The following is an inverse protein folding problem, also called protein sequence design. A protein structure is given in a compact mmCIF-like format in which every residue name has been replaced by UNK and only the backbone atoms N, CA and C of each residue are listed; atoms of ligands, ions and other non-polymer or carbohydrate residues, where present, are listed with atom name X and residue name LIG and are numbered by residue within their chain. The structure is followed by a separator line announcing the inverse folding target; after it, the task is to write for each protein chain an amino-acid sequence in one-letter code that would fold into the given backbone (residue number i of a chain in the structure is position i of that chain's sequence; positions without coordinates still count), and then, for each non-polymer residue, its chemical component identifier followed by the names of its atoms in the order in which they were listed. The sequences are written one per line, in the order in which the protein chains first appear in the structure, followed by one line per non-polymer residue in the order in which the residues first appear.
data_IF_687091321318
#
_entry.id   IF_687091321318
#
_cell.length_a   1.000
_cell.length_b   1.000
_cell.length_c   1.000
_cell.angle_alpha   90.00
_cell.angle_beta   90.00
_cell.angle_gamma   90.00
#
_symmetry.space_group_name_H-M   'P 1'
#
loop_
_entity.id
_entity.type
_entity.pdbx_description
1 polymer ?
#
# COMPACT_ATOMS: atom_id res chain seq x y z
N UNK A 1 5.32 25.99 8.87
CA UNK A 1 6.13 24.27 8.95
C UNK A 1 5.30 23.29 8.43
N UNK A 2 5.49 22.36 7.24
CA UNK A 2 4.77 21.55 6.44
C UNK A 2 4.87 20.13 7.01
N UNK A 3 3.96 19.16 7.48
CA UNK A 3 4.46 18.30 7.71
C UNK A 3 5.29 17.34 7.14
N UNK A 4 5.89 16.07 7.59
CA UNK A 4 6.88 15.19 6.71
C UNK A 4 6.33 13.99 6.13
N UNK A 5 5.28 13.65 6.93
CA UNK A 5 4.00 12.11 6.89
C UNK A 5 2.80 12.99 7.20
N UNK A 6 2.24 12.32 6.21
CA UNK A 6 0.43 12.50 5.94
C UNK A 6 0.25 10.96 5.76
N UNK A 7 -0.85 10.74 6.57
CA UNK A 7 -1.77 9.33 6.51
C UNK A 7 -2.92 9.67 5.98
N UNK A 8 -3.51 9.20 5.42
CA UNK A 8 -4.53 9.14 4.39
C UNK A 8 -5.57 7.79 3.90
N UNK A 9 -6.86 7.65 4.81
CA UNK A 9 -7.66 6.65 4.74
C UNK A 9 -8.60 7.40 3.47
N UNK A 10 -8.67 6.14 2.67
CA UNK A 10 -9.61 6.30 1.69
C UNK A 10 -11.23 5.49 1.28
N UNK A 11 -11.58 6.34 2.42
CA UNK A 11 -13.04 6.25 3.00
C UNK A 11 -14.07 6.98 2.18
N UNK A 12 -15.11 5.92 2.29
CA UNK A 12 -16.52 6.91 0.88
C UNK A 12 -16.79 7.00 0.08
N UNK A 13 -15.92 6.03 -0.88
CA UNK A 13 -15.93 5.63 -2.45
C UNK A 13 -17.03 4.97 -2.13
N UNK A 14 -17.79 4.42 -1.44
CA UNK A 14 -19.23 3.13 -1.84
C UNK A 14 -20.29 4.45 -1.20
N UNK A 15 -20.08 5.37 -0.67
CA UNK A 15 -20.96 6.65 -0.13
C UNK A 15 -21.09 7.01 -1.18
N UNK A 16 -20.25 7.94 -2.05
CA UNK A 16 -20.36 8.77 -3.00
C UNK A 16 -20.89 7.86 -4.31
N UNK A 17 -20.10 6.66 -4.15
CA UNK A 17 -20.87 5.96 -5.64
C UNK A 17 -22.45 6.25 -5.77
N UNK A 18 -23.09 5.39 -4.34
CA UNK A 18 -24.54 6.00 -4.08
C UNK A 18 -25.04 7.25 -4.45
N UNK A 19 -24.27 8.35 -3.93
CA UNK A 19 -24.90 9.84 -4.01
C UNK A 19 -25.50 10.01 -5.89
N UNK A 20 -24.26 9.00 -6.61
CA UNK A 20 -24.23 9.41 -7.95
C UNK A 20 -25.06 8.70 -8.48
N UNK A 21 -26.11 7.48 -7.58
CA UNK A 21 -26.69 6.37 -8.05
C UNK A 21 -26.08 5.37 -9.29
N UNK A 22 -24.16 5.27 -9.00
CA UNK A 22 -23.69 4.45 -9.50
C UNK A 22 -23.62 3.06 -8.94
N UNK A 23 -22.24 2.43 -9.06
CA UNK A 23 -22.25 1.10 -8.80
C UNK A 23 -20.76 1.40 -7.86
N UNK A 24 -20.86 0.41 -6.67
CA UNK A 24 -19.62 0.60 -5.90
C UNK A 24 -18.57 0.51 -6.13
N UNK A 25 -18.15 -0.04 -7.21
CA UNK A 25 -16.92 -0.34 -7.81
C UNK A 25 -16.46 1.20 -8.72
N UNK A 26 -17.25 2.22 -9.00
CA UNK A 26 -17.39 2.83 -10.32
C UNK A 26 -16.85 4.18 -9.01
N UNK A 27 -17.11 3.90 -7.49
CA UNK A 27 -16.47 4.85 -6.56
C UNK A 27 -15.39 4.70 -6.16
N UNK A 28 -14.82 3.62 -5.96
CA UNK A 28 -13.44 3.18 -6.09
C UNK A 28 -12.93 3.42 -6.95
N UNK A 29 -13.15 3.57 -8.48
CA UNK A 29 -12.51 4.41 -10.15
C UNK A 29 -12.31 5.87 -9.29
N UNK A 30 -13.59 6.41 -9.22
CA UNK A 30 -12.78 7.53 -8.48
C UNK A 30 -12.17 8.25 -7.45
N UNK A 31 -12.27 7.23 -6.55
CA UNK A 31 -11.25 7.31 -5.29
C UNK A 31 -10.17 6.99 -5.60
N UNK A 32 -9.75 6.26 -6.53
CA UNK A 32 -8.33 6.07 -6.93
C UNK A 32 -7.55 7.24 -7.58
N UNK A 33 -7.99 7.88 -8.38
CA UNK A 33 -8.64 8.96 -9.27
C UNK A 33 -7.71 10.11 -8.65
N UNK A 34 -8.95 10.35 -7.50
CA UNK A 34 -8.44 11.25 -6.43
C UNK A 34 -7.32 11.38 -5.23
N UNK A 35 -7.25 10.11 -5.19
CA UNK A 35 -5.78 9.57 -4.43
C UNK A 35 -4.88 9.87 -4.99
N UNK A 36 -4.83 9.91 -6.63
CA UNK A 36 -3.16 10.40 -7.22
C UNK A 36 -3.25 12.12 -7.90
N UNK A 37 -4.84 12.56 -7.53
CA UNK A 37 -4.42 13.93 -7.39
C UNK A 37 -3.93 14.56 -6.04
N UNK A 38 -4.21 13.75 -5.05
CA UNK A 38 -4.39 13.85 -3.44
C UNK A 38 -2.06 14.11 -2.86
N UNK A 39 -2.05 12.96 -3.97
CA UNK A 39 -0.52 12.77 -4.19
C UNK A 39 0.45 13.66 -4.37
N UNK A 40 -0.24 14.18 -6.13
CA UNK A 40 0.70 15.02 -6.38
C UNK A 40 0.56 16.19 -5.53
N UNK A 41 -0.80 16.79 -5.17
CA UNK A 41 -0.57 18.16 -4.31
C UNK A 41 0.46 17.95 -2.87
N UNK A 42 0.70 16.48 -2.08
CA UNK A 42 1.64 16.33 -1.39
C UNK A 42 3.10 16.76 -2.21
N UNK A 43 3.08 16.13 -3.48
CA UNK A 43 4.53 15.91 -3.96
C UNK A 43 4.81 17.65 -4.42
N UNK A 44 3.87 18.40 -4.85
CA UNK A 44 3.83 19.77 -5.43
C UNK A 44 4.25 20.55 -3.77
N UNK A 45 3.83 20.16 -2.79
CA UNK A 45 3.94 20.99 -1.35
C UNK A 45 5.29 19.99 -0.88
N UNK A 46 6.57 19.41 -1.38
CA UNK A 46 6.86 19.35 -0.75
C UNK A 46 6.91 18.26 0.39
N UNK A 47 5.84 17.55 0.56
CA UNK A 47 5.27 15.99 1.67
C UNK A 47 6.22 15.30 1.48
N UNK A 48 7.23 14.64 2.18
CA UNK A 48 8.20 13.69 1.90
C UNK A 48 7.78 12.18 2.23
N UNK A 49 6.88 11.93 3.03
CA UNK A 49 6.45 10.42 3.07
C UNK A 49 4.61 11.14 3.23
N UNK A 50 4.28 10.17 2.07
CA UNK A 50 1.99 9.65 2.28
C UNK A 50 2.32 8.16 2.63
N UNK A 51 1.24 8.31 3.19
CA UNK A 51 0.53 6.54 3.50
C UNK A 51 -0.88 6.41 3.13
N UNK A 52 -1.07 5.60 2.39
CA UNK A 52 -2.50 5.73 1.92
C UNK A 52 -3.32 3.95 2.57
N UNK A 53 -3.83 4.14 2.90
CA UNK A 53 -4.91 2.93 3.33
C UNK A 53 -5.94 2.86 2.22
N UNK A 54 -5.33 1.84 1.78
CA UNK A 54 -6.65 0.99 0.42
C UNK A 54 -7.26 0.28 0.44
N UNK A 55 -7.05 -0.98 1.15
CA UNK A 55 -8.17 -2.19 1.36
C UNK A 55 -7.65 -2.76 2.61
N UNK A 56 -8.34 -3.38 3.93
CA UNK A 56 -7.98 -3.46 5.23
C UNK A 56 -8.41 -5.13 4.87
N UNK A 57 -7.86 -6.24 5.86
CA UNK A 57 -7.64 -7.50 5.88
C UNK A 57 -9.54 -7.73 5.51
N UNK A 58 -10.06 -7.60 6.54
CA UNK A 58 -11.38 -7.34 6.90
C UNK A 58 -12.21 -7.27 5.41
N UNK A 59 -11.82 -6.10 5.26
CA UNK A 59 -12.78 -6.19 3.85
C UNK A 59 -12.26 -7.31 2.38
N UNK A 60 -11.38 -7.98 2.71
CA UNK A 60 -11.74 -9.58 2.38
C UNK A 60 -12.71 -10.37 2.92
N UNK A 61 -13.13 -10.58 3.86
CA UNK A 61 -14.23 -10.99 4.27
C UNK A 61 -15.82 -10.92 4.24
N UNK A 62 -15.74 -9.09 4.44
CA UNK A 62 -16.56 -8.62 4.44
C UNK A 62 -17.90 -8.50 3.24
N UNK A 63 -16.74 -7.70 2.24
CA UNK A 63 -17.35 -7.11 0.93
C UNK A 63 -17.50 -8.50 -0.44
N UNK A 64 -18.60 -8.08 -1.39
CA UNK A 64 -19.11 -8.33 -2.28
C UNK A 64 -17.69 -9.18 -2.79
N UNK A 65 -17.91 -10.54 -3.53
CA UNK A 65 -16.24 -11.19 -4.09
C UNK A 65 -16.70 -10.14 -5.54
N UNK A 66 -17.85 -9.78 -6.44
CA UNK A 66 -17.36 -9.20 -7.22
C UNK A 66 -16.78 -7.51 -7.41
N UNK A 67 -17.59 -6.96 -5.87
CA UNK A 67 -16.59 -5.81 -5.39
C UNK A 67 -15.18 -6.12 -5.11
N UNK A 68 -14.70 -6.94 -4.40
CA UNK A 68 -13.04 -7.23 -4.22
C UNK A 68 -12.86 -7.11 -5.19
N UNK A 69 -13.12 -8.12 -6.07
CA UNK A 69 -12.43 -8.44 -7.91
C UNK A 69 -12.57 -6.92 -8.60
N UNK A 70 -13.52 -6.12 -8.17
CA UNK A 70 -13.11 -4.85 -9.33
C UNK A 70 -11.53 -3.95 -8.84
N UNK A 71 -11.89 -4.09 -7.33
CA UNK A 71 -11.16 -3.36 -6.19
C UNK A 71 -9.53 -3.75 -7.01
N UNK A 72 -9.28 -4.71 -7.15
CA UNK A 72 -8.14 -5.27 -7.41
C UNK A 72 -7.55 -5.43 -8.70
N UNK A 73 -8.37 -5.18 -9.25
CA UNK A 73 -8.38 -5.08 -10.99
C UNK A 73 -8.26 -3.67 -11.25
N UNK A 74 -8.55 -2.91 -10.69
CA UNK A 74 -8.40 -1.04 -10.89
C UNK A 74 -7.24 -0.70 -10.22
N UNK A 75 -6.86 -1.47 -8.75
CA UNK A 75 -5.25 -1.48 -8.28
C UNK A 75 -4.16 -2.02 -9.79
N UNK A 76 -4.60 -3.33 -10.10
CA UNK A 76 -3.66 -3.92 -10.75
C UNK A 76 -3.79 -2.87 -11.82
N UNK A 77 -4.67 -2.28 -12.51
CA UNK A 77 -4.30 -0.87 -14.05
C UNK A 77 -3.31 -0.02 -13.21
N UNK A 78 -3.40 0.17 -12.03
CA UNK A 78 -2.80 1.40 -11.28
C UNK A 78 -1.38 0.63 -11.45
N UNK A 79 -1.10 -0.01 -11.24
CA UNK A 79 0.61 -0.81 -11.20
C UNK A 79 0.92 -0.84 -12.68
N UNK A 80 0.04 -0.98 -13.67
CA UNK A 80 0.43 -0.74 -15.09
C UNK A 80 1.01 0.49 -15.53
N UNK A 81 -0.45 1.16 -15.54
CA UNK A 81 0.36 2.84 -15.41
C UNK A 81 1.30 3.46 -14.42
N UNK A 82 1.34 3.06 -13.61
CA UNK A 82 3.14 3.68 -13.01
C UNK A 82 4.05 3.01 -14.07
N UNK A 83 4.21 1.68 -14.48
CA UNK A 83 5.46 0.70 -15.32
C UNK A 83 5.26 1.80 -16.18
N UNK A 84 3.81 1.91 -17.04
CA UNK A 84 4.10 2.21 -18.53
C UNK A 84 4.12 3.89 -19.07
N UNK A 85 3.17 4.33 -18.41
CA UNK A 85 3.50 5.86 -18.58
C UNK A 85 4.13 6.66 -17.51
N UNK A 86 5.12 7.94 -18.41
CA UNK A 86 5.72 8.45 -17.98
C UNK A 86 5.24 10.04 -16.76
N UNK A 87 4.06 10.45 -18.01
CA UNK A 87 3.68 11.22 -17.33
C UNK A 87 2.85 11.56 -15.31
N UNK A 88 2.62 9.46 -15.20
CA UNK A 88 2.41 9.09 -14.22
C UNK A 88 2.63 9.89 -12.94
N UNK A 89 2.11 10.67 -12.13
CA UNK A 89 2.35 11.02 -10.96
C UNK A 89 3.87 10.67 -10.13
N UNK A 90 3.48 9.44 -9.93
CA UNK A 90 4.68 8.51 -9.47
C UNK A 90 6.33 8.93 -9.80
N UNK A 91 6.25 9.02 -11.19
CA UNK A 91 7.31 9.04 -12.45
C UNK A 91 7.61 10.29 -12.43
N UNK A 92 6.88 11.07 -12.61
CA UNK A 92 7.36 12.78 -13.01
C UNK A 92 7.85 13.40 -11.19
N UNK A 93 7.22 12.53 -10.23
CA UNK A 93 7.74 13.35 -9.15
C UNK A 93 8.59 12.49 -8.42
N UNK A 94 9.23 11.31 -9.09
CA UNK A 94 10.16 10.50 -8.73
C UNK A 94 9.65 9.63 -7.04
N UNK A 95 8.62 9.66 -7.16
CA UNK A 95 8.60 8.86 -6.03
C UNK A 95 8.16 7.55 -5.68
N UNK A 96 9.30 6.92 -4.50
CA UNK A 96 9.47 5.16 -4.17
C UNK A 96 8.03 5.36 -3.52
N UNK A 97 7.37 3.91 -4.56
CA UNK A 97 6.72 2.99 -3.68
C UNK A 97 7.11 2.09 -2.63
N UNK A 98 6.08 1.76 -2.14
CA UNK A 98 6.45 0.46 -0.98
C UNK A 98 5.27 0.29 -0.83
N UNK A 99 4.63 -1.12 -0.56
CA UNK A 99 3.88 -2.01 -0.35
C UNK A 99 3.73 -2.33 1.20
N UNK A 100 3.02 -2.15 1.80
CA UNK A 100 2.73 -3.16 3.44
C UNK A 100 1.15 -3.67 3.55
N UNK A 101 1.44 -4.45 4.71
CA UNK A 101 0.39 -5.67 5.03
C UNK A 101 0.52 -6.89 3.97
N UNK A 102 -0.22 -7.62 4.29
CA UNK A 102 -0.51 -8.91 3.89
C UNK A 102 -0.74 -9.14 2.25
N UNK A 103 0.62 -9.21 2.03
CA UNK A 103 0.61 -8.90 -0.27
C UNK A 103 0.45 -10.27 -0.58
N UNK A 104 0.59 -11.40 -0.01
CA UNK A 104 1.03 -12.72 -0.63
C UNK A 104 -0.79 -13.51 0.09
N UNK A 105 -1.37 -12.21 0.27
CA UNK A 105 -2.91 -13.50 -0.11
C UNK A 105 -3.41 -12.66 -1.37
N UNK A 106 -3.13 -11.96 -2.05
CA UNK A 106 -3.20 -10.73 -3.19
C UNK A 106 -2.88 -12.26 -4.17
N UNK A 107 -3.89 -11.94 -5.55
CA UNK A 107 -3.52 -12.97 -6.94
C UNK A 107 -1.85 -12.54 -7.00
N UNK A 108 -1.39 -13.50 -7.48
CA UNK A 108 -0.14 -14.02 -7.93
C UNK A 108 0.53 -12.83 -9.03
N UNK A 109 -0.43 -12.59 -10.59
CA UNK A 109 0.01 -11.77 -11.02
C UNK A 109 -0.30 -10.07 -10.72
N UNK A 110 -0.86 -9.91 -9.67
CA UNK A 110 -0.88 -8.36 -8.74
C UNK A 110 -0.01 -8.09 -8.15
N UNK A 111 0.93 -9.42 -7.07
CA UNK A 111 1.98 -9.65 -6.23
C UNK A 111 3.59 -9.02 -7.40
N UNK A 112 3.38 -9.86 -8.55
CA UNK A 112 4.38 -9.30 -9.51
C UNK A 112 4.37 -7.87 -9.97
N UNK A 113 2.82 -7.60 -10.31
CA UNK A 113 2.99 -6.31 -10.35
C UNK A 113 3.35 -4.81 -9.83
N UNK A 114 3.28 -5.47 -7.99
CA UNK A 114 3.64 -4.60 -7.42
C UNK A 114 4.94 -4.67 -7.16
N UNK A 115 5.80 -5.82 -6.77
CA UNK A 115 7.47 -6.02 -7.07
C UNK A 115 7.96 -4.93 -8.07
N UNK A 116 7.49 -5.58 -9.55
CA UNK A 116 7.97 -4.56 -10.48
C UNK A 116 7.62 -3.04 -10.13
N UNK A 117 6.77 -2.36 -9.60
CA UNK A 117 6.83 -1.12 -9.17
C UNK A 117 7.59 -0.78 -8.12
N UNK A 118 7.84 -1.51 -7.36
CA UNK A 118 8.99 -1.50 -6.21
C UNK A 118 10.13 -1.42 -6.86
N UNK A 119 10.67 -2.14 -7.52
CA UNK A 119 11.97 -2.73 -8.51
C UNK A 119 12.14 -1.07 -9.32
N UNK A 120 11.08 -0.70 -10.03
CA UNK A 120 11.16 0.50 -10.85
C UNK A 120 11.38 1.88 -10.24
N UNK A 121 10.87 1.47 -8.87
CA UNK A 121 10.94 3.17 -8.19
C UNK A 121 11.93 2.81 -6.99
N UNK A 122 12.70 1.63 -6.35
CA UNK A 122 13.32 1.97 -5.08
C UNK A 122 14.54 2.43 -4.90
N UNK A 123 15.16 3.48 -6.45
CA UNK A 123 16.34 4.54 -5.91
C UNK A 123 15.99 6.13 -6.10
N UNK A 124 14.92 6.03 -5.98
CA UNK A 124 13.73 7.45 -5.75
C UNK A 124 13.81 7.46 -4.20
N UNK A 125 14.35 9.15 -4.05
CA UNK A 125 14.73 9.53 -2.73
C UNK A 125 14.04 10.52 -2.40
N UNK A 126 12.98 11.20 -3.16
CA UNK A 126 12.58 12.74 -3.12
C UNK A 126 11.39 12.79 -2.26
N UNK A 127 10.28 11.48 -3.01
CA UNK A 127 9.36 11.35 -1.60
C UNK A 127 8.97 9.65 -1.74
N UNK A 128 8.35 8.98 -0.61
CA UNK A 128 7.94 7.97 -0.51
C UNK A 128 6.07 8.11 -0.04
N UNK A 129 5.39 6.99 -1.10
CA UNK A 129 4.49 6.33 -0.83
C UNK A 129 4.41 5.23 0.16
N UNK A 130 3.86 4.86 0.62
CA UNK A 130 3.33 3.58 1.75
C UNK A 130 1.76 3.22 1.37
N UNK A 131 1.88 1.50 0.38
CA UNK A 131 0.32 1.91 0.04
C UNK A 131 0.34 0.42 1.38
N UNK A 132 -1.13 0.53 1.77
CA UNK A 132 -1.43 -0.56 3.27
C UNK A 132 -2.04 -1.09 2.49
N UNK A 133 -2.29 -2.40 2.00
CA UNK A 133 -2.95 -3.10 0.99
C UNK A 133 -2.93 -4.79 1.54
N UNK A 134 -4.48 -5.23 2.25
CA UNK A 134 -4.51 -6.15 2.85
C UNK A 134 -3.60 -6.21 4.44
N UNK A 135 -3.98 -4.93 4.66
CA UNK A 135 -3.42 -4.45 5.56
C UNK A 135 -4.53 -4.61 7.61
N UNK A 136 -3.91 -5.16 8.44
CA UNK A 136 -4.97 -4.65 9.58
C UNK A 136 -3.80 -4.60 10.46
N UNK A 137 -4.05 -3.91 10.98
CA UNK A 137 -3.21 -2.62 12.09
C UNK A 137 -2.60 -3.70 13.30
N UNK A 138 -3.66 -4.32 13.73
CA UNK A 138 -3.86 -5.70 15.44
C UNK A 138 -2.82 -6.26 15.19
N UNK A 139 -3.15 -7.03 13.56
CA UNK A 139 -2.41 -7.93 12.67
C UNK A 139 -0.63 -7.77 12.80
N UNK A 140 -0.45 -6.60 12.33
CA UNK A 140 1.25 -5.89 12.16
C UNK A 140 1.77 -5.66 13.58
N UNK A 141 0.70 -5.42 14.93
CA UNK A 141 1.47 -5.32 16.21
C UNK A 141 1.73 -7.29 16.76
N UNK A 142 1.08 -7.73 16.25
CA UNK A 142 1.33 -9.62 16.98
C UNK A 142 2.10 -9.95 15.85
N UNK A 143 2.61 -9.79 15.44
CA UNK A 143 3.62 -10.10 13.69
C UNK A 143 4.85 -9.23 14.38
N UNK A 144 5.24 -7.89 14.55
CA UNK A 144 6.21 -7.75 15.32
C UNK A 144 6.42 -8.39 16.54
N UNK A 145 5.25 -8.51 17.79
CA UNK A 145 5.51 -9.46 18.74
C UNK A 145 6.20 -10.50 18.97
N UNK A 146 5.79 -11.54 17.94
CA UNK A 146 6.34 -12.72 17.01
C UNK A 146 7.69 -12.60 16.67
N UNK A 147 8.01 -11.91 15.62
CA UNK A 147 9.55 -11.19 15.14
C UNK A 147 10.59 -10.84 16.56
N UNK A 148 9.92 -10.21 17.01
CA UNK A 148 11.13 -9.71 18.71
C UNK A 148 11.01 -11.28 19.07
N UNK A 149 9.94 -12.42 19.73
CA UNK A 149 10.63 -13.41 20.11
C UNK A 149 11.47 -14.19 19.32
N UNK A 150 10.81 -14.14 18.25
CA UNK A 150 11.88 -15.27 17.81
C UNK A 150 13.40 -14.94 17.57
N UNK A 151 13.98 -13.36 17.23
CA UNK A 151 15.21 -12.95 17.24
C UNK A 151 15.66 -13.14 19.02
N UNK A 152 15.16 -12.70 19.78
CA UNK A 152 15.46 -12.82 21.20
C UNK A 152 15.90 -14.43 21.49
N UNK A 153 15.11 -15.65 21.04
CA UNK A 153 15.29 -17.09 20.99
C UNK A 153 16.38 -17.41 20.25
N UNK A 154 16.83 -16.84 19.35
CA UNK A 154 17.75 -16.95 18.34
C UNK A 154 19.21 -16.10 18.58
N UNK A 155 18.98 -15.16 19.37
CA UNK A 155 20.53 -14.62 20.27
C UNK A 155 20.26 -15.59 21.43
N UNK A 156 19.65 -16.22 22.37
CA UNK A 156 20.14 -16.98 23.23
C UNK A 156 20.77 -18.19 22.59
N UNK A 157 19.89 -18.82 21.65
CA UNK A 157 21.01 -20.15 21.44
C UNK A 157 22.46 -19.53 20.57
N UNK A 158 22.43 -18.79 20.40
CA UNK A 158 23.55 -18.32 19.57
C UNK A 158 24.64 -18.05 20.70
N UNK A 159 24.69 -17.80 21.55
CA UNK A 159 25.11 -17.34 22.82
C UNK A 159 25.78 -18.29 24.06
N UNK A 160 24.69 -19.81 23.39
CA UNK A 160 24.92 -21.11 24.52
C UNK A 160 26.18 -21.36 23.23
N UNK A 161 26.48 -21.89 22.26
CA UNK A 161 27.04 -22.59 21.19
C UNK A 161 28.59 -21.69 21.21
N UNK A 162 28.84 -20.46 21.95
CA UNK A 162 30.18 -19.62 22.06
C UNK A 162 30.97 -20.04 23.96
N UNK A 163 31.10 -21.40 23.80
CA UNK A 163 32.20 -21.68 25.24
C UNK A 163 33.39 -21.75 24.25
N UNK A 164 34.41 -21.41 24.57
CA UNK A 164 35.91 -21.56 24.10
C UNK A 164 36.59 -22.82 25.05
N UNK A 165 36.60 -23.89 24.57
CA UNK A 165 37.75 -24.98 24.71
C UNK A 165 38.87 -23.66 25.31
#
# INVERSE_FOLDING_TARGET
MLPQHVGIILDGNRRFARELMKRPWLGHKMGLEKARTVLEWACERGIRYVTAYVLSLENFQTRPKRELRMILEYFGEEMDNILTSADHVINRFAVQVRFIGRTHILPDELQEKMKRVEQKTKNNKKHTINIAIAYGGQQELVDARTWTRRCSRNISTRTASRTPT
#
